data_IF_342990322174
#
_entry.id   IF_342990322174
#
_cell.length_a   1.000
_cell.length_b   1.000
_cell.length_c   1.000
_cell.angle_alpha   90.00
_cell.angle_beta   90.00
_cell.angle_gamma   90.00
#
_symmetry.space_group_name_H-M   'P 1'
#
loop_
_entity.id
_entity.type
_entity.pdbx_description
1 polymer ?
#
# COMPACT_ATOMS: atom_id res chain seq x y z
N UNK A 1 -34.92 -18.98 20.97
CA UNK A 1 -34.93 -17.92 22.43
C UNK A 1 -35.82 -16.79 21.31
N UNK A 2 -37.37 -16.25 21.65
CA UNK A 2 -37.92 -15.46 21.02
C UNK A 2 -37.88 -13.94 21.92
N UNK A 3 -37.26 -13.05 20.45
CA UNK A 3 -37.33 -11.96 21.20
C UNK A 3 -38.27 -10.81 20.74
N UNK A 4 -39.12 -10.03 21.66
CA UNK A 4 -39.99 -9.56 21.76
C UNK A 4 -40.03 -7.89 21.71
N UNK A 5 -39.90 -7.67 20.50
CA UNK A 5 -40.04 -5.80 20.17
C UNK A 5 -41.46 -5.85 20.42
N UNK A 6 -41.20 -4.93 21.74
CA UNK A 6 -42.13 -3.91 22.20
C UNK A 6 -41.93 -2.62 21.42
N UNK A 7 -43.17 -1.55 20.82
CA UNK A 7 -43.09 -0.84 19.96
C UNK A 7 -43.79 0.39 20.46
N UNK A 8 -43.52 0.97 21.80
CA UNK A 8 -44.42 2.16 21.87
C UNK A 8 -43.69 3.55 21.50
N UNK A 9 -45.18 3.92 20.54
CA UNK A 9 -44.84 5.49 19.73
C UNK A 9 -44.96 6.54 20.53
N UNK A 10 -44.15 7.68 21.56
CA UNK A 10 -45.32 8.82 21.82
C UNK A 10 -44.10 9.78 21.48
N UNK A 11 -44.42 10.79 20.18
CA UNK A 11 -44.02 11.89 20.12
C UNK A 11 -45.38 12.61 20.36
N UNK A 12 -45.66 14.00 20.68
CA UNK A 12 -44.33 15.08 20.19
C UNK A 12 -44.24 16.52 21.27
N UNK A 13 -43.31 17.31 20.61
CA UNK A 13 -43.46 18.69 20.71
C UNK A 13 -42.40 19.39 22.02
N UNK A 14 -41.27 19.22 22.02
CA UNK A 14 -40.68 20.35 22.17
C UNK A 14 -39.39 21.19 21.15
N UNK A 15 -39.40 22.43 21.26
CA UNK A 15 -38.77 23.29 19.90
C UNK A 15 -37.43 22.53 19.71
N UNK A 16 -36.64 23.15 18.28
CA UNK A 16 -35.24 22.80 18.45
C UNK A 16 -34.19 23.24 19.24
N UNK A 17 -33.08 22.47 19.02
CA UNK A 17 -31.92 22.43 19.70
C UNK A 17 -31.10 23.07 19.07
N UNK A 18 -30.39 24.85 19.49
CA UNK A 18 -30.00 25.56 18.83
C UNK A 18 -28.46 24.67 18.53
N UNK A 19 -28.41 25.09 16.91
CA UNK A 19 -26.96 24.58 16.01
C UNK A 19 -25.79 24.92 16.98
N UNK A 20 -24.85 24.05 17.47
CA UNK A 20 -23.50 24.92 18.18
C UNK A 20 -22.62 25.50 17.28
N UNK A 21 -22.04 26.72 16.39
CA UNK A 21 -21.85 27.69 16.04
C UNK A 21 -20.76 27.53 16.69
N UNK A 22 -19.33 26.74 16.40
CA UNK A 22 -18.40 26.27 17.41
C UNK A 22 -17.86 26.46 16.05
N UNK A 23 -17.16 27.45 15.33
CA UNK A 23 -16.01 27.45 14.55
C UNK A 23 -14.59 27.83 15.72
N UNK A 24 -13.83 27.14 16.04
CA UNK A 24 -12.50 26.89 16.40
C UNK A 24 -12.00 28.19 16.43
N UNK A 25 -12.06 29.11 17.76
CA UNK A 25 -11.52 30.42 18.29
C UNK A 25 -10.71 30.36 18.47
N UNK A 26 -9.40 29.27 17.98
CA UNK A 26 -7.77 29.35 18.68
C UNK A 26 -6.84 28.74 17.73
N UNK A 27 -6.17 29.33 17.05
CA UNK A 27 -5.07 28.91 16.98
C UNK A 27 -4.75 27.37 17.26
N UNK A 28 -4.44 28.07 19.00
CA UNK A 28 -3.74 26.56 20.00
C UNK A 28 -4.61 25.30 20.30
N UNK A 29 -5.66 26.04 19.99
CA UNK A 29 -6.50 24.18 19.75
C UNK A 29 -6.54 23.86 18.89
N UNK A 30 -6.55 24.37 17.42
CA UNK A 30 -6.15 23.53 16.04
C UNK A 30 -4.84 22.59 16.26
N UNK A 31 -3.88 23.76 16.61
CA UNK A 31 -2.51 22.80 16.38
C UNK A 31 -2.74 21.75 17.59
N UNK A 32 -3.08 21.51 18.89
CA UNK A 32 -3.27 20.74 19.88
C UNK A 32 -3.95 19.62 19.43
N UNK A 33 -5.07 19.94 18.78
CA UNK A 33 -5.78 18.64 17.80
C UNK A 33 -4.90 17.92 16.65
N UNK A 34 -4.36 18.66 16.02
CA UNK A 34 -3.17 18.27 14.71
C UNK A 34 -2.05 17.15 15.94
N UNK A 35 -1.54 17.73 16.93
CA UNK A 35 -0.18 17.14 17.43
C UNK A 35 -0.96 15.91 18.60
N UNK A 36 -2.20 15.74 18.84
CA UNK A 36 -2.70 14.52 19.54
C UNK A 36 -2.98 13.79 18.65
N UNK A 37 -3.64 14.11 16.80
CA UNK A 37 -4.35 13.28 16.20
C UNK A 37 -2.92 12.95 15.76
N UNK A 38 -1.68 13.41 15.40
CA UNK A 38 0.17 12.78 14.98
C UNK A 38 -0.05 11.35 15.90
N UNK A 39 -0.18 12.33 17.23
CA UNK A 39 0.19 10.95 18.43
C UNK A 39 -0.83 9.83 18.30
N UNK A 40 -2.36 9.87 18.14
CA UNK A 40 -2.84 8.68 18.10
C UNK A 40 -2.15 8.13 16.64
N UNK A 41 -2.49 8.40 15.91
CA UNK A 41 -1.96 7.93 14.42
C UNK A 41 -0.76 7.16 14.55
N UNK A 42 0.15 7.43 15.51
CA UNK A 42 1.69 6.93 15.73
C UNK A 42 1.46 5.55 16.97
N UNK A 43 0.78 5.74 17.56
CA UNK A 43 -0.31 4.53 18.85
C UNK A 43 -0.42 3.35 18.46
N UNK A 44 -2.11 3.67 17.05
CA UNK A 44 -2.13 3.10 16.34
C UNK A 44 -1.21 2.19 15.21
N UNK A 45 -0.58 2.43 14.86
CA UNK A 45 0.28 2.67 13.23
C UNK A 45 1.78 1.84 13.81
N UNK A 46 2.25 2.07 14.94
CA UNK A 46 3.40 1.88 15.50
C UNK A 46 3.83 0.93 17.11
N UNK A 47 4.24 -0.24 17.18
CA UNK A 47 4.09 -1.01 18.11
C UNK A 47 3.05 -1.40 18.80
N UNK A 48 2.64 -2.22 19.78
CA UNK A 48 2.06 -2.95 20.52
C UNK A 48 0.61 -1.82 20.47
N UNK A 49 0.11 -1.03 19.71
CA UNK A 49 -0.68 -0.39 20.03
C UNK A 49 -2.24 -0.82 19.87
N UNK A 50 -3.16 -0.17 20.46
CA UNK A 50 -4.42 -0.73 20.74
C UNK A 50 -4.86 -1.66 19.11
N UNK A 51 -5.33 -2.79 19.13
CA UNK A 51 -5.50 -3.72 17.33
C UNK A 51 -6.58 -2.83 16.78
N UNK A 52 -5.89 -2.26 15.84
CA UNK A 52 -6.91 -1.69 14.91
C UNK A 52 -6.65 -2.57 13.35
N UNK A 53 -7.52 -2.12 12.79
CA UNK A 53 -7.23 -3.02 11.22
C UNK A 53 -6.59 -2.10 10.42
N UNK A 54 -6.33 -2.73 9.70
CA UNK A 54 -4.48 -2.46 8.45
C UNK A 54 -5.17 -0.97 8.27
N UNK A 55 -7.12 -1.39 7.53
CA UNK A 55 -7.39 -0.40 6.70
C UNK A 55 -7.83 0.92 7.53
N UNK A 56 -8.32 0.69 8.69
CA UNK A 56 -7.88 1.75 9.85
C UNK A 56 -6.70 2.84 9.84
N UNK A 57 -5.97 2.07 10.23
CA UNK A 57 -4.71 2.57 9.91
C UNK A 57 -4.30 3.29 8.65
N UNK A 58 -4.19 2.86 7.64
CA UNK A 58 -4.47 3.48 6.33
C UNK A 58 -5.12 4.41 6.19
N UNK A 59 -6.30 4.72 6.45
CA UNK A 59 -6.75 5.66 6.31
C UNK A 59 -6.58 6.87 7.29
N UNK A 60 -6.29 6.60 8.39
CA UNK A 60 -5.76 7.42 9.63
C UNK A 60 -4.98 8.39 9.12
N UNK A 61 -3.44 7.28 8.59
CA UNK A 61 -2.40 7.79 8.04
C UNK A 61 -2.74 8.49 6.79
N UNK A 62 -3.86 8.54 6.13
CA UNK A 62 -4.33 9.42 4.62
C UNK A 62 -4.74 10.56 4.86
N UNK A 63 -4.61 10.65 6.04
CA UNK A 63 -5.55 12.51 6.42
C UNK A 63 -4.56 13.22 6.89
N UNK A 64 -3.21 12.60 7.16
CA UNK A 64 -1.96 13.20 7.62
C UNK A 64 -1.66 14.35 6.38
N UNK A 65 -0.57 14.83 6.89
CA UNK A 65 0.47 15.67 5.45
C UNK A 65 1.20 14.70 5.25
N UNK A 66 2.28 14.67 3.83
CA UNK A 66 3.41 13.98 3.50
C UNK A 66 4.52 13.50 4.62
N UNK A 67 5.08 14.64 5.27
CA UNK A 67 5.68 15.04 6.21
C UNK A 67 5.77 13.74 7.46
N UNK A 68 4.83 14.02 8.08
CA UNK A 68 4.03 13.17 9.04
C UNK A 68 3.73 12.09 9.00
N UNK A 69 3.13 11.47 7.32
CA UNK A 69 3.50 10.17 6.96
C UNK A 69 4.18 9.44 6.82
N UNK A 70 5.47 9.92 6.43
CA UNK A 70 6.40 9.52 5.92
C UNK A 70 7.43 9.46 7.49
N UNK A 71 6.76 10.77 8.48
CA UNK A 71 8.06 10.36 9.91
C UNK A 71 7.49 9.11 10.67
N UNK A 72 6.26 8.37 10.37
CA UNK A 72 5.60 7.57 11.40
C UNK A 72 6.06 6.57 10.62
N UNK A 73 5.91 6.13 9.17
CA UNK A 73 6.27 5.23 8.25
C UNK A 73 7.74 4.57 8.12
N UNK A 74 8.92 6.00 9.19
CA UNK A 74 10.45 5.34 9.11
C UNK A 74 10.96 4.77 10.12
N UNK A 75 9.89 4.99 11.00
CA UNK A 75 10.47 4.75 12.80
C UNK A 75 10.36 2.99 12.73
N UNK A 76 11.17 2.40 13.59
CA UNK A 76 11.59 1.39 14.09
C UNK A 76 10.53 0.51 14.63
N UNK A 77 10.03 1.34 14.99
CA UNK A 77 8.16 0.34 15.63
C UNK A 77 7.47 0.46 14.68
N UNK A 78 7.16 0.92 13.59
CA UNK A 78 6.19 0.79 12.56
C UNK A 78 5.59 -0.57 11.91
N UNK A 79 4.38 -0.45 12.29
CA UNK A 79 3.91 -1.60 11.82
C UNK A 79 3.90 -2.30 10.11
N UNK A 80 5.39 -2.87 9.67
CA UNK A 80 4.96 -2.84 7.97
C UNK A 80 3.56 -3.40 7.59
N UNK A 81 2.74 -4.45 8.23
CA UNK A 81 1.94 -4.87 7.85
C UNK A 81 1.04 -4.13 7.42
N UNK A 82 0.83 -2.94 7.17
CA UNK A 82 0.03 -1.78 7.15
C UNK A 82 0.25 -1.47 5.76
N UNK A 83 1.85 -1.62 5.31
CA UNK A 83 1.76 -0.81 3.44
C UNK A 83 1.43 -1.19 2.77
N UNK A 84 0.46 -2.56 2.52
CA UNK A 84 -0.21 -2.88 1.32
C UNK A 84 -1.21 -2.60 1.28
N UNK A 85 -1.93 -2.37 2.75
CA UNK A 85 -3.37 -1.53 2.53
C UNK A 85 -3.13 0.21 2.46
N UNK A 86 -2.02 0.49 2.78
CA UNK A 86 -1.45 2.14 2.56
C UNK A 86 -1.19 2.35 0.92
N UNK A 87 -0.38 1.28 0.48
CA UNK A 87 -0.43 1.32 -0.90
C UNK A 87 -1.81 1.49 -1.89
N UNK A 88 -2.66 0.60 -1.45
CA UNK A 88 -4.07 0.47 -1.91
C UNK A 88 -4.98 1.11 -1.76
N UNK A 89 -4.79 1.92 -0.59
CA UNK A 89 -5.72 3.19 -0.32
C UNK A 89 -5.00 4.27 -1.07
N UNK A 90 -3.74 4.84 -1.27
CA UNK A 90 -3.28 5.72 -1.75
C UNK A 90 -3.47 5.96 -3.26
N UNK A 91 -3.29 4.53 -3.96
CA UNK A 91 -4.00 4.11 -5.29
C UNK A 91 -5.34 5.03 -5.80
N UNK A 92 -6.21 4.15 -4.56
CA UNK A 92 -7.55 4.20 -5.06
C UNK A 92 -7.88 6.26 -5.17
N UNK A 93 -7.49 6.33 -3.86
CA UNK A 93 -7.42 8.06 -3.92
C UNK A 93 -6.87 9.05 -4.46
N UNK A 94 -5.49 8.56 -5.26
CA UNK A 94 -5.13 8.86 -6.16
C UNK A 94 -5.55 8.99 -7.69
N UNK A 95 -6.38 8.11 -7.94
CA UNK A 95 -7.18 8.03 -9.36
C UNK A 95 -8.58 8.25 -9.02
N UNK A 96 -9.01 8.49 -7.93
CA UNK A 96 -9.94 9.54 -7.74
C UNK A 96 -10.15 11.61 -7.90
N UNK A 97 -8.61 11.36 -7.09
CA UNK A 97 -8.41 12.52 -7.36
C UNK A 97 -8.16 13.09 -9.18
N UNK A 98 -7.69 12.27 -9.83
CA UNK A 98 -7.53 12.19 -11.78
C UNK A 98 -8.66 12.55 -12.15
N UNK A 99 -9.76 12.16 -11.60
CA UNK A 99 -11.39 12.12 -12.18
C UNK A 99 -11.88 13.56 -12.27
N UNK A 100 -11.08 14.16 -10.79
CA UNK A 100 -12.08 15.29 -10.49
C UNK A 100 -11.30 16.33 -10.93
N UNK A 101 -10.00 16.46 -11.55
CA UNK A 101 -9.59 17.74 -12.35
C UNK A 101 -9.48 17.08 -14.12
N UNK A 102 -10.31 16.25 -14.27
CA UNK A 102 -10.89 15.83 -15.66
C UNK A 102 -12.03 16.79 -16.15
N UNK A 103 -13.16 17.03 -14.69
CA UNK A 103 -13.99 17.60 -14.75
C UNK A 103 -14.07 18.94 -14.99
N UNK A 104 -13.69 20.02 -15.39
CA UNK A 104 -13.74 21.54 -15.63
C UNK A 104 -15.18 21.54 -16.28
N UNK A 105 -15.99 22.07 -15.38
CA UNK A 105 -17.82 22.56 -15.66
C UNK A 105 -17.64 23.55 -16.94
N UNK A 106 -17.94 22.88 -18.00
CA UNK A 106 -18.11 23.82 -18.88
C UNK A 106 -19.52 25.05 -18.62
N UNK A 107 -19.38 25.83 -18.43
CA UNK A 107 -19.59 26.97 -17.48
C UNK A 107 -20.19 27.69 -19.44
N UNK A 108 -21.62 27.40 -19.67
CA UNK A 108 -22.40 28.21 -20.22
C UNK A 108 -21.80 28.90 -21.01
N UNK A 109 -22.22 29.11 -22.60
CA UNK A 109 -21.66 29.61 -24.07
C UNK A 109 -23.15 30.39 -24.07
N UNK A 110 -23.11 31.83 -24.13
CA UNK A 110 -24.42 32.34 -24.75
C UNK A 110 -24.09 32.44 -26.13
N UNK A 111 -25.41 32.30 -27.14
CA UNK A 111 -24.69 32.10 -28.51
C UNK A 111 -25.21 33.74 -29.02
N UNK A 112 -24.54 34.12 -29.60
CA UNK A 112 -24.25 34.58 -30.96
C UNK A 112 -22.96 35.78 -31.15
N UNK A 113 -22.42 35.55 -32.77
CA UNK A 113 -21.84 36.13 -33.34
C UNK A 113 -20.13 35.40 -34.43
N UNK A 114 -20.53 34.90 -35.24
CA UNK A 114 -19.71 35.28 -36.51
C UNK A 114 -18.27 34.59 -36.44
N UNK A 115 -17.92 33.96 -37.90
CA UNK A 115 -16.85 33.83 -37.94
C UNK A 115 -15.67 34.71 -38.50
N UNK A 116 -14.26 34.37 -38.05
CA UNK A 116 -13.44 35.20 -39.31
C UNK A 116 -11.94 35.14 -38.84
N UNK A 117 -11.06 33.85 -39.81
CA UNK A 117 -9.55 33.29 -39.64
C UNK A 117 -9.12 34.33 -39.29
N UNK A 118 -8.09 33.77 -38.72
CA UNK A 118 -6.62 33.96 -38.69
C UNK A 118 -5.64 34.01 -37.53
N UNK A 119 -4.83 32.61 -37.36
CA UNK A 119 -3.74 32.55 -36.53
C UNK A 119 -2.89 33.45 -36.40
N UNK A 120 -2.07 33.38 -35.26
CA UNK A 120 -0.99 32.29 -35.19
C UNK A 120 -0.76 31.70 -33.94
N UNK A 121 -0.15 30.54 -33.64
CA UNK A 121 0.87 30.26 -32.53
C UNK A 121 1.39 31.22 -31.33
N UNK A 122 0.85 30.32 -30.00
CA UNK A 122 1.96 30.53 -28.73
C UNK A 122 1.44 29.53 -28.31
N UNK A 123 2.91 28.50 -28.29
CA UNK A 123 3.13 27.66 -28.25
C UNK A 123 3.58 27.92 -26.42
N UNK A 124 2.34 27.60 -25.77
CA UNK A 124 2.91 27.38 -24.43
C UNK A 124 2.79 25.74 -24.30
N UNK A 125 4.33 25.33 -23.77
CA UNK A 125 4.80 23.98 -23.40
C UNK A 125 3.92 24.48 -21.70
N UNK A 126 2.82 23.45 -22.31
CA UNK A 126 2.26 23.15 -20.62
C UNK A 126 3.06 21.91 -20.20
N UNK A 127 3.83 22.12 -18.89
CA UNK A 127 4.26 21.10 -18.35
C UNK A 127 3.28 19.96 -18.33
N UNK A 128 3.43 19.03 -18.60
CA UNK A 128 2.34 17.84 -18.53
C UNK A 128 2.45 17.52 -17.12
N UNK A 129 1.48 18.22 -16.20
CA UNK A 129 1.38 18.16 -15.20
C UNK A 129 1.07 16.37 -14.49
N UNK A 130 2.22 15.71 -14.60
CA UNK A 130 1.68 14.61 -13.64
C UNK A 130 0.62 14.66 -13.11
N UNK A 131 0.36 13.82 -13.06
CA UNK A 131 -0.93 14.05 -11.95
C UNK A 131 -0.71 13.15 -10.58
N UNK A 132 -0.78 14.38 -9.80
CA UNK A 132 -0.01 14.51 -8.27
C UNK A 132 -0.77 13.40 -7.90
N UNK A 133 0.31 12.16 -7.46
CA UNK A 133 0.44 11.50 -6.27
C UNK A 133 -0.11 11.56 -5.12
N UNK A 134 -1.23 10.48 -4.41
CA UNK A 134 -1.80 11.04 -3.28
C UNK A 134 -0.59 10.70 -1.99
N UNK A 135 -0.14 11.66 -1.01
CA UNK A 135 0.80 11.13 0.34
C UNK A 135 0.68 9.77 0.65
N UNK A 136 -0.71 9.28 0.64
CA UNK A 136 0.00 8.05 1.50
C UNK A 136 0.20 6.93 0.24
N UNK A 137 0.47 7.01 -0.80
CA UNK A 137 1.28 6.25 -2.08
C UNK A 137 2.42 6.29 -1.99
N UNK A 138 2.65 7.98 -1.62
CA UNK A 138 4.18 8.24 -2.26
C UNK A 138 5.41 8.11 -1.01
N UNK A 139 4.92 7.84 -0.19
CA UNK A 139 5.30 7.71 1.68
C UNK A 139 5.57 5.96 1.57
N UNK A 140 3.94 5.26 0.91
CA UNK A 140 4.66 3.96 1.21
C UNK A 140 5.20 2.97 0.08
N UNK A 141 5.54 3.81 -1.06
CA UNK A 141 6.06 3.45 -1.91
C UNK A 141 7.43 2.95 -1.29
N UNK A 142 8.74 3.96 -1.21
CA UNK A 142 9.74 3.68 -0.99
C UNK A 142 10.15 3.17 0.71
N UNK A 143 9.20 3.26 1.36
CA UNK A 143 9.49 2.21 2.66
C UNK A 143 8.86 0.91 2.35
N UNK A 144 8.09 0.42 1.48
CA UNK A 144 8.10 -1.37 0.94
C UNK A 144 9.30 -1.50 0.76
N UNK A 145 9.97 -0.44 -0.16
CA UNK A 145 11.17 -0.90 -0.72
C UNK A 145 12.85 -1.35 -0.15
N UNK A 146 11.96 0.08 1.18
CA UNK A 146 13.56 -0.20 2.31
C UNK A 146 13.33 -1.81 3.11
N UNK A 147 11.67 -1.88 3.61
CA UNK A 147 11.87 -3.04 3.80
C UNK A 147 11.83 -4.48 3.34
N UNK A 148 11.90 -4.64 2.26
CA UNK A 148 11.77 -5.51 0.94
C UNK A 148 13.44 -5.95 1.54
N UNK A 149 14.18 -4.91 0.76
CA UNK A 149 15.49 -4.89 0.61
C UNK A 149 16.34 -5.27 2.19
N UNK A 150 16.00 -4.87 3.16
CA UNK A 150 16.03 -5.27 4.40
C UNK A 150 15.67 -7.10 4.33
N UNK A 151 14.53 -6.99 4.74
CA UNK A 151 14.11 -8.76 4.38
C UNK A 151 14.83 -9.73 3.44
N UNK A 152 15.12 -9.11 2.70
CA UNK A 152 16.11 -9.94 1.68
C UNK A 152 17.48 -10.30 1.73
N UNK A 153 17.78 -9.36 2.17
CA UNK A 153 19.41 -9.59 3.37
C UNK A 153 19.26 -10.55 4.64
N UNK A 154 18.09 -11.04 4.67
CA UNK A 154 18.23 -12.40 5.78
C UNK A 154 17.66 -13.81 5.02
N UNK A 155 17.13 -13.61 3.76
CA UNK A 155 17.19 -14.57 3.05
C UNK A 155 18.40 -15.78 2.54
N UNK A 156 18.65 -17.16 3.02
CA UNK A 156 19.91 -17.78 2.55
C UNK A 156 20.50 -17.32 1.31
N UNK A 157 22.18 -16.98 1.48
CA UNK A 157 23.12 -16.46 0.05
C UNK A 157 24.08 -17.46 0.02
N UNK A 158 24.31 -18.24 -0.75
CA UNK A 158 23.79 -17.31 -2.42
C UNK A 158 22.61 -18.28 -2.41
N UNK A 159 21.79 -17.97 -3.29
CA UNK A 159 20.97 -18.86 -3.69
C UNK A 159 20.84 -20.02 -4.30
N UNK A 160 20.34 -21.06 -4.24
CA UNK A 160 20.47 -22.23 -4.73
C UNK A 160 19.39 -22.85 -4.88
N UNK A 161 19.28 -23.77 -6.15
CA UNK A 161 17.37 -24.61 -6.48
C UNK A 161 17.69 -25.17 -5.24
N UNK A 162 16.46 -25.05 -4.94
CA UNK A 162 15.81 -25.87 -3.73
C UNK A 162 15.50 -26.95 -3.63
N UNK A 163 16.42 -28.37 -3.84
CA UNK A 163 16.25 -29.73 -4.09
C UNK A 163 16.44 -30.33 -2.84
N UNK A 164 15.71 -31.36 -2.43
CA UNK A 164 16.25 -31.99 -1.50
C UNK A 164 16.69 -33.00 -1.40
N UNK A 165 17.21 -33.45 -2.76
CA UNK A 165 18.42 -34.72 -3.20
C UNK A 165 19.56 -34.00 -3.76
N UNK A 166 20.09 -32.99 -3.55
CA UNK A 166 21.43 -32.46 -4.39
C UNK A 166 22.74 -33.49 -3.71
N UNK A 167 23.78 -33.53 -4.67
CA UNK A 167 24.73 -33.86 -4.06
C UNK A 167 25.79 -32.94 -4.09
N UNK A 168 25.73 -31.94 -4.08
CA UNK A 168 26.65 -30.59 -3.47
C UNK A 168 26.61 -30.03 -2.16
N UNK A 169 27.81 -29.85 -1.16
CA UNK A 169 27.56 -29.62 -0.02
C UNK A 169 26.39 -28.24 0.20
N UNK A 170 27.06 -27.33 -0.74
CA UNK A 170 26.61 -25.99 -0.99
C UNK A 170 24.91 -25.76 -1.20
N UNK A 171 24.60 -26.77 -1.79
CA UNK A 171 23.17 -26.83 -2.22
C UNK A 171 22.69 -27.79 -1.08
N UNK A 172 22.96 -28.68 -0.13
CA UNK A 172 22.44 -29.03 0.99
C UNK A 172 22.50 -28.21 2.23
N UNK A 173 23.53 -27.14 2.59
CA UNK A 173 23.25 -26.27 3.45
C UNK A 173 22.56 -25.22 3.46
N UNK A 174 22.35 -24.69 1.86
CA UNK A 174 21.27 -23.48 1.51
C UNK A 174 20.05 -24.41 1.52
N UNK A 175 19.31 -25.70 1.34
CA UNK A 175 18.29 -26.62 1.83
C UNK A 175 17.86 -26.63 3.06
N UNK A 176 18.70 -26.68 4.01
CA UNK A 176 18.89 -26.32 5.30
C UNK A 176 18.38 -25.54 6.00
N UNK A 177 19.12 -24.33 5.81
CA UNK A 177 18.79 -23.01 6.36
C UNK A 177 17.51 -22.42 5.51
N UNK A 178 16.82 -22.76 4.52
CA UNK A 178 16.06 -22.63 3.67
C UNK A 178 14.72 -23.38 4.62
N UNK A 179 14.92 -24.56 4.79
CA UNK A 179 14.04 -25.03 5.79
C UNK A 179 13.79 -24.70 6.96
N UNK A 180 14.64 -24.17 7.88
CA UNK A 180 14.81 -23.34 9.08
C UNK A 180 13.72 -22.05 8.83
N UNK A 181 14.18 -21.58 7.82
CA UNK A 181 13.20 -20.62 7.23
C UNK A 181 11.60 -20.41 7.30
N UNK A 182 11.43 -21.48 6.81
CA UNK A 182 10.06 -22.33 6.34
C UNK A 182 9.31 -22.56 7.25
N UNK A 183 10.19 -23.01 7.95
CA UNK A 183 9.39 -23.42 9.95
C UNK A 183 9.59 -22.53 10.98
N UNK A 184 9.50 -21.59 10.80
CA UNK A 184 10.17 -20.06 11.25
C UNK A 184 8.45 -19.60 10.91
N UNK A 185 7.23 -19.36 11.59
CA UNK A 185 6.05 -18.98 10.97
C UNK A 185 6.34 -17.80 11.52
N UNK A 186 7.17 -16.42 12.08
CA UNK A 186 7.21 -15.24 11.96
C UNK A 186 8.06 -14.74 10.76
N UNK A 187 8.58 -15.56 10.02
CA UNK A 187 9.56 -15.11 9.32
C UNK A 187 8.26 -15.56 7.59
N UNK A 188 7.66 -16.45 7.67
CA UNK A 188 7.12 -17.04 7.01
C UNK A 188 5.41 -15.91 6.57
N UNK A 189 5.16 -14.92 7.86
CA UNK A 189 4.13 -14.03 7.80
C UNK A 189 4.69 -13.40 7.34
N UNK A 190 6.13 -12.69 7.81
CA UNK A 190 6.72 -11.77 7.40
C UNK A 190 7.33 -11.54 5.65
N UNK A 191 7.17 -12.68 5.58
CA UNK A 191 7.34 -13.10 3.76
C UNK A 191 6.15 -12.82 3.43
N UNK A 192 4.96 -13.09 3.66
CA UNK A 192 3.74 -12.40 2.61
C UNK A 192 3.26 -11.58 2.85
N UNK A 193 3.71 -10.74 3.93
CA UNK A 193 3.28 -9.32 4.26
C UNK A 193 3.59 -8.66 3.24
N UNK A 194 5.08 -8.72 3.20
CA UNK A 194 5.86 -8.58 1.88
C UNK A 194 5.72 -8.40 0.91
N UNK A 195 5.60 -9.44 0.52
CA UNK A 195 4.70 -10.01 -0.97
C UNK A 195 3.29 -9.52 -1.53
N UNK A 196 2.62 -9.74 -0.04
CA UNK A 196 1.41 -9.01 -0.37
C UNK A 196 1.05 -7.72 -0.68
N UNK A 197 2.37 -6.57 -0.50
CA UNK A 197 2.55 -5.41 -0.46
C UNK A 197 2.53 -4.89 -2.22
N UNK A 198 4.05 -5.96 -2.20
CA UNK A 198 4.33 -5.82 -3.70
C UNK A 198 3.74 -5.91 -4.42
N UNK A 199 2.45 -6.72 -4.47
CA UNK A 199 1.73 -7.09 -5.16
C UNK A 199 1.10 -5.79 -5.93
N UNK A 200 0.58 -5.22 -4.44
CA UNK A 200 -0.10 -3.88 -4.59
C UNK A 200 0.79 -2.85 -5.33
N UNK A 201 1.93 -2.98 -4.58
CA UNK A 201 3.03 -1.96 -5.79
C UNK A 201 3.18 -2.34 -7.05
N UNK A 202 3.02 -3.77 -7.85
CA UNK A 202 2.83 -3.67 -8.95
C UNK A 202 1.79 -3.22 -9.68
N UNK A 203 0.72 -3.18 -9.00
CA UNK A 203 -0.14 -2.98 -9.41
C UNK A 203 -0.40 -1.34 -9.54
N UNK A 204 -0.32 -0.65 -8.51
CA UNK A 204 0.07 0.45 -8.51
C UNK A 204 1.04 0.86 -9.82
N UNK A 205 2.36 0.63 -10.12
CA UNK A 205 3.04 0.80 -10.68
C UNK A 205 2.38 0.80 -12.21
N UNK A 206 1.40 -0.01 -12.24
CA UNK A 206 1.05 -0.82 -13.96
C UNK A 206 -0.18 -0.24 -14.06
N UNK A 207 -1.17 0.50 -12.75
CA UNK A 207 -1.83 1.48 -13.14
C UNK A 207 -1.90 2.74 -13.30
N UNK A 208 -0.82 3.37 -12.87
CA UNK A 208 -0.24 4.71 -12.85
C UNK A 208 1.07 5.12 -13.88
N UNK A 209 1.51 3.88 -14.60
CA UNK A 209 2.21 4.41 -15.40
C UNK A 209 3.58 4.80 -14.86
N UNK A 210 3.73 4.12 -13.23
CA UNK A 210 4.55 4.32 -12.56
C UNK A 210 6.47 3.80 -12.95
N UNK A 211 7.12 4.16 -12.93
CA UNK A 211 8.52 3.54 -13.00
C UNK A 211 8.82 2.48 -11.77
N UNK A 212 8.92 1.08 -11.73
CA UNK A 212 9.70 0.67 -10.67
C UNK A 212 11.26 0.66 -10.69
N UNK A 213 11.20 0.52 -8.68
CA UNK A 213 12.68 0.74 -8.30
C UNK A 213 13.77 -0.48 -9.12
N UNK A 214 14.44 -0.24 -9.85
CA UNK A 214 15.52 -1.28 -10.71
C UNK A 214 16.23 -2.08 -9.62
N UNK A 215 17.06 -0.71 -8.53
CA UNK A 215 17.77 -1.11 -7.86
C UNK A 215 17.39 -1.76 -6.87
N UNK A 216 16.04 -2.16 -6.29
CA UNK A 216 15.47 -3.46 -6.08
C UNK A 216 15.16 -4.63 -6.66
N UNK A 217 15.16 -4.37 -7.58
CA UNK A 217 15.48 -5.48 -8.82
C UNK A 217 15.51 -7.09 -7.67
N UNK A 218 16.97 -6.87 -7.86
CA UNK A 218 17.47 -8.31 -6.75
C UNK A 218 16.90 -9.03 -5.77
N UNK A 219 16.06 -7.94 -4.95
CA UNK A 219 15.46 -8.10 -3.98
C UNK A 219 13.73 -8.69 -3.83
N UNK A 220 13.30 -7.73 -5.25
CA UNK A 220 12.24 -8.33 -5.38
C UNK A 220 12.08 -9.72 -5.93
N UNK A 221 12.91 -10.24 -6.82
CA UNK A 221 13.09 -11.45 -7.39
C UNK A 221 13.24 -12.24 -6.00
N UNK A 222 14.32 -12.53 -5.41
CA UNK A 222 14.53 -12.97 -4.37
C UNK A 222 13.98 -13.43 -3.37
N UNK A 223 12.92 -12.31 -3.31
CA UNK A 223 11.56 -12.52 -1.92
C UNK A 223 10.49 -13.46 -3.00
N UNK A 224 10.32 -13.13 -3.93
CA UNK A 224 8.99 -13.14 -5.17
C UNK A 224 9.69 -14.94 -5.07
N UNK A 225 10.82 -15.67 -5.45
CA UNK A 225 10.95 -16.73 -5.39
C UNK A 225 11.09 -17.57 -4.41
N UNK A 226 11.38 -16.92 -3.11
CA UNK A 226 11.14 -17.63 -1.72
C UNK A 226 10.21 -18.22 -1.32
N UNK A 227 8.90 -17.15 -1.70
CA UNK A 227 7.89 -17.08 -1.53
C UNK A 227 6.79 -18.15 -2.46
N UNK A 228 7.66 -18.60 -3.61
CA UNK A 228 7.00 -19.67 -4.59
C UNK A 228 7.61 -20.89 -3.81
N UNK A 229 9.10 -20.68 -3.57
CA UNK A 229 9.65 -22.21 -3.05
C UNK A 229 8.39 -22.31 -1.55
N UNK A 230 8.28 -21.17 -0.59
CA UNK A 230 7.70 -21.47 0.38
C UNK A 230 6.36 -22.62 -0.39
N UNK A 231 5.43 -21.99 -0.93
CA UNK A 231 4.25 -22.84 -1.41
C UNK A 231 4.19 -23.83 -2.13
N UNK A 232 5.29 -24.16 -2.68
CA UNK A 232 6.02 -25.21 -3.53
C UNK A 232 6.02 -26.42 -2.08
N UNK A 233 6.81 -25.89 -1.06
CA UNK A 233 7.20 -26.96 -0.04
C UNK A 233 6.05 -26.84 0.74
N UNK A 234 5.13 -26.29 1.05
CA UNK A 234 4.05 -26.55 1.83
C UNK A 234 3.35 -27.30 1.46
N UNK A 235 3.22 -26.81 -0.08
CA UNK A 235 2.06 -28.34 -0.85
C UNK A 235 2.91 -29.44 -0.51
N UNK A 236 3.70 -30.06 -0.84
CA UNK A 236 5.18 -31.02 -0.92
C UNK A 236 4.52 -31.66 0.71
N UNK A 237 5.13 -30.81 1.74
CA UNK A 237 4.64 -31.55 2.90
C UNK A 237 3.46 -31.52 3.46
N UNK A 238 2.48 -31.22 2.79
CA UNK A 238 1.11 -31.11 3.29
C UNK A 238 0.52 -30.58 4.37
N UNK A 239 1.14 -29.05 4.51
CA UNK A 239 1.45 -28.18 5.82
C UNK A 239 0.40 -26.94 5.14
N UNK A 240 -0.79 -26.62 5.76
CA UNK A 240 -1.61 -25.78 5.48
C UNK A 240 -1.07 -24.42 4.54
N UNK A 241 -1.81 -23.80 3.86
CA UNK A 241 -0.75 -22.75 3.12
C UNK A 241 -2.42 -22.06 2.73
N UNK A 242 -2.44 -20.65 2.61
CA UNK A 242 -3.62 -19.74 2.58
C UNK A 242 -3.55 -19.01 0.98
N UNK A 243 -5.00 -19.43 0.76
CA UNK A 243 -4.81 -18.96 -0.86
C UNK A 243 -4.57 -17.86 -1.42
N UNK A 244 -4.80 -16.79 -0.10
CA UNK A 244 -3.80 -15.31 -0.77
C UNK A 244 -2.72 -15.43 -0.86
N UNK A 245 -2.03 -15.98 0.20
CA UNK A 245 -0.59 -16.27 -0.14
C UNK A 245 0.06 -17.22 -1.71
N UNK A 246 -0.84 -17.78 -1.52
CA UNK A 246 -0.37 -18.48 -3.12
C UNK A 246 -0.55 -17.53 -3.94
N UNK A 247 -1.91 -16.83 -4.11
CA UNK A 247 -2.00 -16.09 -5.26
C UNK A 247 -1.20 -14.74 -5.04
N UNK A 248 -0.56 -14.62 -4.08
CA UNK A 248 -0.04 -12.85 -3.99
C UNK A 248 1.23 -13.43 -4.62
N UNK A 249 2.18 -14.39 -4.62
CA UNK A 249 2.97 -15.10 -5.02
C UNK A 249 3.29 -15.26 -6.45
N UNK A 250 2.10 -15.65 -7.02
CA UNK A 250 1.62 -16.06 -8.47
C UNK A 250 1.54 -14.23 -9.34
N UNK A 251 0.75 -13.81 -8.45
CA UNK A 251 0.69 -12.18 -8.95
C UNK A 251 2.00 -12.01 -8.90
N UNK A 252 2.96 -12.01 -7.70
CA UNK A 252 4.66 -11.25 -8.22
C UNK A 252 4.97 -11.56 -9.19
N UNK A 253 5.30 -12.83 -9.57
CA UNK A 253 6.04 -13.27 -10.88
C UNK A 253 5.95 -13.17 -12.05
N UNK A 254 3.84 -13.12 -11.92
CA UNK A 254 3.47 -12.70 -13.59
C UNK A 254 3.99 -11.04 -13.76
N UNK A 255 3.58 -10.29 -12.65
CA UNK A 255 4.30 -8.98 -13.01
C UNK A 255 5.90 -8.87 -13.37
N UNK A 256 6.40 -9.32 -12.64
CA UNK A 256 8.15 -9.40 -12.57
C UNK A 256 8.21 -10.21 -14.33
N UNK A 257 7.96 -11.40 -14.75
CA UNK A 257 7.80 -11.98 -16.03
C UNK A 257 7.40 -11.01 -17.19
N UNK A 258 6.30 -10.39 -17.25
CA UNK A 258 5.97 -9.72 -17.87
C UNK A 258 6.61 -8.23 -17.71
N UNK A 259 7.83 -7.67 -16.71
CA UNK A 259 8.51 -6.50 -16.97
C UNK A 259 9.81 -6.87 -17.97
N UNK A 260 9.81 -5.94 -18.88
CA UNK A 260 11.27 -6.31 -19.99
C UNK A 260 12.36 -6.38 -19.52
N UNK A 261 12.72 -5.43 -18.54
CA UNK A 261 13.80 -5.73 -17.86
C UNK A 261 14.41 -6.91 -16.51
N UNK A 262 13.16 -6.71 -15.88
CA UNK A 262 13.22 -8.04 -14.89
C UNK A 262 12.98 -9.18 -15.68
N UNK A 263 12.62 -9.94 -16.62
CA UNK A 263 12.18 -10.79 -17.20
C UNK A 263 13.55 -11.79 -17.83
N UNK A 264 14.53 -10.48 -17.58
CA UNK A 264 15.83 -10.85 -18.70
C UNK A 264 17.01 -11.60 -17.46
N UNK A 265 16.33 -11.16 -16.03
CA UNK A 265 17.29 -11.13 -14.96
C UNK A 265 16.73 -13.01 -14.25
N UNK A 266 15.71 -13.30 -14.24
CA UNK A 266 15.42 -14.01 -13.95
C UNK A 266 15.25 -15.45 -14.56
#
# INVERSE_FOLDING_TARGET
SRIKLDLTVEEPAHSPPDLPTDLPKNLADVFLDKERYVSHVESCCCGNGPASSSRDCATMLSRLSYEDILAIMTREDFDHTLIGECISLGLARTQVGASEHGQTPSSAQPPNATPSSTAPSSGGEHPSQAMPLDALLKASMPTLITHLKAFAALVPRPHQILEPASESQEAKDYYSKMMECFQDPLWCNQLDDIIWALSRNFVACRTLKLDLDMEASESMMSLTISALELVSWSISEGKPISSAQALHSIECIAEILQHPELSIVI
#
